data_IF_300206395789
#
_entry.id   IF_300206395789
#
_cell.length_a   1.000
_cell.length_b   1.000
_cell.length_c   1.000
_cell.angle_alpha   90.00
_cell.angle_beta   90.00
_cell.angle_gamma   90.00
#
_symmetry.space_group_name_H-M   'P 1'
#
loop_
_entity.id
_entity.type
_entity.pdbx_description
1 polymer ?
#
# COMPACT_ATOMS: atom_id res chain seq x y z
N UNK A 1 -25.44 14.60 14.58
CA UNK A 1 -25.07 13.76 13.25
C UNK A 1 -24.76 12.18 13.97
N UNK A 2 -25.06 11.43 13.36
CA UNK A 2 -24.57 9.74 14.06
C UNK A 2 -23.20 9.90 13.38
N UNK A 3 -22.06 9.18 14.05
CA UNK A 3 -20.72 9.12 13.88
C UNK A 3 -20.73 8.08 12.68
N UNK A 4 -19.54 8.23 12.37
CA UNK A 4 -19.43 6.96 11.62
C UNK A 4 -18.76 5.86 11.58
N UNK A 5 -18.49 4.63 11.98
CA UNK A 5 -17.76 4.06 12.51
C UNK A 5 -16.92 3.00 11.39
N UNK A 6 -15.62 2.89 11.40
CA UNK A 6 -14.82 1.78 10.74
C UNK A 6 -14.56 0.67 11.38
N UNK A 7 -14.10 -0.55 10.33
CA UNK A 7 -13.53 -1.44 10.87
C UNK A 7 -12.12 -1.68 10.00
N UNK A 8 -11.07 -1.79 10.60
CA UNK A 8 -10.20 -2.58 9.12
C UNK A 8 -10.10 -4.41 9.33
N UNK A 9 -9.73 -4.53 8.25
CA UNK A 9 -10.16 -5.87 8.43
C UNK A 9 -8.99 -6.70 7.66
N UNK A 10 -8.02 -7.23 8.18
CA UNK A 10 -6.69 -7.99 7.97
C UNK A 10 -6.91 -9.42 8.01
N UNK A 11 -6.42 -10.33 7.04
CA UNK A 11 -5.62 -10.91 7.10
C UNK A 11 -6.60 -12.30 6.44
N UNK A 12 -8.28 -11.89 6.89
CA UNK A 12 -9.03 -13.04 6.47
C UNK A 12 -8.83 -12.88 4.94
N UNK A 13 -9.03 -14.09 4.03
CA UNK A 13 -9.16 -14.42 2.85
C UNK A 13 -10.20 -15.72 2.96
N UNK A 14 -11.24 -15.83 3.94
CA UNK A 14 -12.02 -17.25 3.62
C UNK A 14 -13.40 -17.00 3.94
N UNK A 15 -14.08 -16.28 2.81
CA UNK A 15 -14.88 -16.07 2.49
C UNK A 15 -16.52 -16.60 3.01
N UNK A 16 -16.85 -17.24 3.65
CA UNK A 16 -17.25 -17.56 5.16
C UNK A 16 -17.21 -17.30 6.28
N UNK A 17 -16.25 -17.00 6.53
CA UNK A 17 -15.49 -16.32 8.06
C UNK A 17 -15.87 -14.79 7.76
N UNK A 18 -15.54 -14.42 6.87
CA UNK A 18 -15.36 -12.69 6.23
C UNK A 18 -17.08 -12.57 6.81
N UNK A 19 -18.51 -13.05 5.78
CA UNK A 19 -19.14 -12.77 5.86
C UNK A 19 -19.73 -12.81 7.18
N UNK A 20 -19.19 -13.62 7.95
CA UNK A 20 -19.97 -13.77 9.89
C UNK A 20 -19.57 -12.53 10.61
N UNK A 21 -18.44 -11.92 10.45
CA UNK A 21 -17.22 -11.22 10.84
C UNK A 21 -17.94 -9.74 10.14
N UNK A 22 -18.39 -9.45 8.72
CA UNK A 22 -19.43 -8.35 8.87
C UNK A 22 -20.47 -8.39 8.61
N UNK A 23 -21.30 -9.10 9.06
CA UNK A 23 -22.50 -9.30 10.01
C UNK A 23 -22.25 -8.35 11.60
N UNK A 24 -21.80 -9.35 12.28
CA UNK A 24 -21.37 -8.60 13.36
C UNK A 24 -20.73 -6.88 13.27
N UNK A 25 -19.89 -6.87 12.29
CA UNK A 25 -19.72 -5.10 12.08
C UNK A 25 -20.48 -4.70 12.09
N UNK A 26 -21.53 -4.69 11.45
CA UNK A 26 -22.96 -4.12 10.55
C UNK A 26 -23.45 -4.07 11.84
N UNK A 27 -23.86 -4.99 12.66
CA UNK A 27 -24.84 -5.37 13.87
C UNK A 27 -24.30 -4.78 15.01
N UNK A 28 -23.13 -4.01 14.46
CA UNK A 28 -22.10 -3.03 15.78
C UNK A 28 -22.39 -1.56 15.19
N UNK A 29 -23.28 -1.67 13.88
CA UNK A 29 -23.33 -0.45 13.44
C UNK A 29 -21.69 0.41 13.12
N UNK A 30 -21.28 -0.57 12.52
CA UNK A 30 -20.67 -0.11 11.24
C UNK A 30 -20.81 0.66 10.47
N UNK A 31 -20.33 1.68 8.96
CA UNK A 31 -20.37 2.09 8.44
C UNK A 31 -19.57 1.74 7.22
N UNK A 32 -18.39 1.54 7.42
CA UNK A 32 -17.37 0.62 6.48
C UNK A 32 -16.56 -0.13 6.91
N UNK A 33 -16.01 -0.34 6.31
CA UNK A 33 -14.98 -1.61 6.16
C UNK A 33 -13.87 -1.19 5.59
N UNK A 34 -12.00 -1.17 5.97
CA UNK A 34 -11.42 -1.14 4.60
C UNK A 34 -10.59 -2.42 4.98
N UNK A 35 -10.61 -3.14 3.61
CA UNK A 35 -9.94 -4.24 3.32
C UNK A 35 -8.43 -4.10 2.99
N UNK A 36 -7.97 -4.74 3.64
CA UNK A 36 -6.31 -4.87 3.15
C UNK A 36 -5.82 -5.44 2.06
N UNK A 37 -5.70 -5.24 0.82
CA UNK A 37 -5.11 -5.60 -0.74
C UNK A 37 -3.21 -5.73 -0.25
N UNK A 38 -2.80 -6.47 -0.25
CA UNK A 38 -1.16 -6.68 -0.62
C UNK A 38 -1.05 -6.99 -1.60
N UNK A 39 -0.01 -7.15 -1.75
CA UNK A 39 0.65 -7.75 -3.07
C UNK A 39 0.82 -9.15 -3.70
N UNK A 40 0.44 -9.85 -2.56
CA UNK A 40 -0.03 -11.48 -2.52
C UNK A 40 -1.56 -11.35 -2.96
N UNK A 41 -2.50 -10.85 -2.25
CA UNK A 41 -4.01 -11.21 -3.13
C UNK A 41 -4.28 -10.33 -4.19
N UNK A 42 -3.08 -8.87 -4.93
CA UNK A 42 -3.60 -9.01 -5.78
C UNK A 42 -2.63 -9.73 -7.02
N UNK A 43 -1.86 -10.34 -6.73
CA UNK A 43 -0.87 -11.98 -7.20
C UNK A 43 -1.82 -12.52 -7.84
N UNK A 44 -2.52 -13.47 -6.18
CA UNK A 44 -3.13 -14.77 -6.10
C UNK A 44 -4.50 -14.63 -5.99
N UNK A 45 -5.46 -13.66 -5.46
CA UNK A 45 -6.24 -13.79 -4.45
C UNK A 45 -7.23 -12.70 -5.18
N UNK A 46 -7.15 -11.96 -6.35
CA UNK A 46 -7.92 -10.76 -6.88
C UNK A 46 -9.37 -11.18 -6.64
N UNK A 47 -9.56 -12.50 -7.25
CA UNK A 47 -10.98 -12.42 -6.93
C UNK A 47 -11.83 -12.65 -5.58
N UNK A 48 -11.03 -12.63 -4.58
CA UNK A 48 -11.51 -12.98 -3.12
C UNK A 48 -11.49 -11.48 -2.89
N UNK A 49 -10.83 -10.57 -2.70
CA UNK A 49 -10.82 -9.09 -2.71
C UNK A 49 -12.11 -8.57 -3.28
N UNK A 50 -12.35 -8.77 -4.39
CA UNK A 50 -13.90 -8.67 -4.51
C UNK A 50 -15.04 -9.09 -4.36
N UNK A 51 -15.11 -10.61 -3.91
CA UNK A 51 -15.86 -10.98 -2.92
C UNK A 51 -16.32 -10.36 -1.71
N UNK A 52 -15.24 -10.13 -1.10
CA UNK A 52 -15.29 -9.24 0.05
C UNK A 52 -15.66 -8.51 0.50
N UNK A 53 -15.35 -7.09 -0.85
CA UNK A 53 -16.09 -5.76 -1.13
C UNK A 53 -17.76 -5.87 -1.28
N UNK A 54 -17.88 -7.19 -1.88
CA UNK A 54 -19.24 -7.42 -2.71
C UNK A 54 -19.77 -8.06 -1.29
N UNK A 55 -19.36 -8.52 -0.59
CA UNK A 55 -20.24 -9.01 0.65
C UNK A 55 -19.97 -7.91 1.81
N UNK A 56 -19.33 -6.73 1.50
CA UNK A 56 -19.49 -5.70 2.54
C UNK A 56 -20.79 -5.12 2.00
N UNK A 57 -20.62 -5.14 0.96
CA UNK A 57 -21.73 -4.14 0.38
C UNK A 57 -23.20 -4.82 0.89
N UNK A 58 -23.18 -5.81 0.80
CA UNK A 58 -24.30 -7.08 1.23
C UNK A 58 -25.09 -6.59 2.34
N UNK A 59 -24.01 -5.92 3.67
CA UNK A 59 -24.34 -5.74 5.03
C UNK A 59 -25.01 -4.22 4.76
N UNK A 60 -24.76 -3.26 4.22
CA UNK A 60 -25.57 -1.89 3.78
C UNK A 60 -24.14 -0.57 4.51
N UNK A 61 -22.72 -1.65 3.99
CA UNK A 61 -21.89 -1.09 4.60
C UNK A 61 -20.68 -0.24 3.53
N UNK A 62 -20.34 0.21 3.37
CA UNK A 62 -18.92 0.82 2.19
C UNK A 62 -17.57 0.12 2.64
N UNK A 63 -17.38 -0.06 1.40
CA UNK A 63 -15.86 -0.98 1.16
C UNK A 63 -14.59 -0.10 0.99
N UNK A 64 -13.90 0.17 1.44
CA UNK A 64 -12.56 0.50 1.41
C UNK A 64 -11.49 -0.22 0.95
N UNK A 65 -10.17 0.22 0.34
CA UNK A 65 -9.03 -0.74 0.03
C UNK A 65 -7.98 -0.12 0.54
N UNK A 66 -6.80 -0.65 0.95
CA UNK A 66 -5.92 -0.22 1.44
C UNK A 66 -4.51 -1.04 0.64
N UNK A 67 -3.71 -0.18 0.18
CA UNK A 67 -2.51 -0.69 -0.11
C UNK A 67 -1.58 -1.78 0.80
N UNK A 68 -1.84 -2.29 1.71
CA UNK A 68 -1.12 -2.42 2.55
C UNK A 68 0.40 -3.15 2.45
N UNK A 69 1.23 -2.43 2.55
CA UNK A 69 2.53 -3.13 2.49
C UNK A 69 2.99 -2.78 0.87
N UNK A 70 2.12 -2.20 0.11
CA UNK A 70 2.82 -2.36 -1.35
C UNK A 70 3.94 -1.52 -1.69
N UNK A 71 5.12 -2.25 -2.43
CA UNK A 71 5.92 -1.82 -2.95
C UNK A 71 6.88 -1.59 -1.35
N UNK A 72 6.60 -1.40 -0.46
CA UNK A 72 7.44 -1.37 0.64
C UNK A 72 7.43 0.43 1.27
N UNK A 73 6.48 0.54 0.32
CA UNK A 73 6.44 2.08 0.68
C UNK A 73 4.96 2.65 1.28
N UNK A 74 3.66 1.98 1.03
CA UNK A 74 2.84 2.18 1.87
C UNK A 74 2.93 1.29 3.38
N UNK A 75 2.61 1.84 4.30
CA UNK A 75 2.11 1.06 5.80
C UNK A 75 1.46 -0.77 5.53
N UNK A 76 2.00 -1.07 6.91
CA UNK A 76 1.93 -1.98 7.00
C UNK A 76 3.13 -2.98 6.77
N UNK A 77 3.05 -4.77 7.63
CA UNK A 77 4.25 -5.28 7.82
C UNK A 77 4.16 -6.32 6.15
N UNK A 78 2.84 -6.28 5.41
CA UNK A 78 2.92 -7.41 4.13
C UNK A 78 4.39 -7.31 3.43
N UNK A 79 4.85 -9.06 3.09
CA UNK A 79 5.36 -8.51 2.11
C UNK A 79 5.85 -7.99 0.70
N UNK A 80 6.26 -7.25 0.58
CA UNK A 80 6.43 -6.73 -0.79
C UNK A 80 7.12 -7.22 -1.77
N UNK A 81 6.90 -8.49 -2.44
CA UNK A 81 7.39 -9.30 -3.78
C UNK A 81 8.10 -8.20 -4.57
N UNK A 82 7.79 -7.46 -4.87
CA UNK A 82 7.91 -6.24 -5.80
C UNK A 82 9.98 -5.67 -5.14
N UNK A 83 9.79 -5.75 -3.89
CA UNK A 83 11.19 -5.36 -3.63
C UNK A 83 12.18 -6.50 -4.05
N UNK A 84 11.63 -7.65 -3.61
CA UNK A 84 12.56 -8.75 -4.27
C UNK A 84 12.92 -8.93 -5.41
N UNK A 85 11.83 -9.07 -6.21
CA UNK A 85 12.02 -9.17 -7.56
C UNK A 85 12.94 -8.20 -8.66
N UNK A 86 12.51 -7.10 -7.64
CA UNK A 86 13.80 -5.82 -8.63
C UNK A 86 14.96 -5.21 -8.00
N UNK A 87 15.84 -5.52 -6.95
CA UNK A 87 16.45 -4.92 -6.07
C UNK A 87 17.03 -3.80 -6.47
N UNK A 88 17.13 -3.69 -8.27
CA UNK A 88 18.18 -2.85 -8.45
C UNK A 88 16.93 -1.34 -8.70
N UNK A 89 16.42 -1.64 -8.45
CA UNK A 89 15.19 -1.08 -8.65
C UNK A 89 14.22 -0.03 -7.07
N UNK A 90 15.22 -0.62 -6.04
CA UNK A 90 14.89 -0.35 -4.87
C UNK A 90 15.62 1.00 -4.21
N UNK A 91 15.33 1.68 -3.03
CA UNK A 91 15.91 3.23 -3.13
C UNK A 91 17.14 2.54 -2.11
N UNK A 92 17.79 3.82 -2.48
CA UNK A 92 19.30 3.78 -1.91
C UNK A 92 19.07 5.33 -0.87
N UNK A 93 19.68 5.27 0.29
CA UNK A 93 20.23 6.14 1.03
C UNK A 93 21.12 7.43 0.02
N UNK A 94 21.28 8.23 1.27
CA UNK A 94 22.38 9.43 0.43
C UNK A 94 23.40 8.76 0.28
N UNK A 95 23.72 8.04 1.29
CA UNK A 95 25.03 6.69 1.48
C UNK A 95 25.31 5.63 0.21
N UNK A 96 24.08 6.01 -0.26
CA UNK A 96 24.44 4.86 -1.56
C UNK A 96 23.78 3.31 -0.66
N UNK A 97 23.24 3.23 0.47
CA UNK A 97 22.96 1.96 0.76
C UNK A 97 22.02 1.49 0.10
N UNK A 98 21.31 0.71 -0.24
CA UNK A 98 19.84 -0.26 0.02
C UNK A 98 18.86 -0.37 0.74
N UNK A 99 17.77 -0.08 0.42
CA UNK A 99 16.65 -0.55 1.11
C UNK A 99 15.57 -1.23 0.86
N UNK A 100 14.94 -1.88 1.66
CA UNK A 100 13.84 -3.01 1.15
C UNK A 100 12.62 -2.02 1.06
N UNK A 101 12.81 -0.88 0.15
CA UNK A 101 11.68 -0.47 -0.59
C UNK A 101 11.64 -0.01 -1.65
N UNK A 102 10.61 -0.11 -2.65
CA UNK A 102 10.84 0.27 -4.03
C UNK A 102 11.43 1.97 -4.11
N UNK A 103 11.93 2.50 -5.01
CA UNK A 103 11.67 4.23 -5.12
C UNK A 103 10.60 4.61 -5.91
N UNK A 104 9.56 5.75 -5.47
CA UNK A 104 8.51 6.11 -6.10
C UNK A 104 8.91 6.46 -8.15
N UNK A 105 9.79 6.94 -8.38
CA UNK A 105 10.24 7.26 -9.51
C UNK A 105 10.76 6.12 -10.55
N UNK A 106 10.55 4.94 -10.01
CA UNK A 106 10.76 3.75 -10.93
C UNK A 106 9.44 3.06 -11.32
N UNK A 107 10.08 2.79 -13.00
CA UNK A 107 8.39 2.43 -13.06
C UNK A 107 7.86 0.97 -12.60
N UNK A 108 9.07 -0.22 -12.23
CA UNK A 108 8.63 -1.03 -11.51
C UNK A 108 8.77 -0.97 -10.10
N UNK A 109 7.55 0.25 -9.55
CA UNK A 109 7.30 0.30 -8.83
C UNK A 109 5.93 1.01 -9.11
N UNK A 110 5.62 1.69 -9.91
CA UNK A 110 4.47 2.41 -10.87
C UNK A 110 3.63 1.66 -11.39
N UNK A 111 4.14 0.66 -12.17
CA UNK A 111 3.65 -0.48 -12.83
C UNK A 111 2.49 -1.84 -11.71
N UNK A 112 3.40 -2.31 -10.88
CA UNK A 112 2.72 -2.47 -9.97
C UNK A 112 1.30 -1.72 -8.98
N UNK A 113 1.66 -0.51 -8.93
CA UNK A 113 0.50 0.47 -8.22
C UNK A 113 -0.79 0.71 -9.40
N UNK A 114 -0.06 0.54 -10.22
CA UNK A 114 -1.20 0.49 -11.32
C UNK A 114 -1.87 -0.52 -11.42
N UNK A 115 -1.53 -1.80 -11.58
CA UNK A 115 -2.22 -3.20 -11.48
C UNK A 115 -3.10 -3.27 -10.13
N UNK A 116 -2.97 -2.96 -8.78
CA UNK A 116 -3.59 -2.52 -8.11
C UNK A 116 -4.65 -1.69 -7.65
N UNK A 117 -4.45 -0.87 -8.73
CA UNK A 117 -6.06 0.04 -8.70
C UNK A 117 -6.56 -0.45 -10.34
N UNK A 118 -6.13 -1.04 -11.03
CA UNK A 118 -6.83 -1.72 -11.80
C UNK A 118 -8.01 -2.62 -11.20
N UNK A 119 -7.35 -3.57 -10.41
CA UNK A 119 -7.80 -4.14 -9.30
C UNK A 119 -9.00 -3.80 -8.49
N UNK A 120 -8.67 -2.44 -7.48
CA UNK A 120 -9.36 -1.65 -6.58
C UNK A 120 -10.57 -1.30 -7.15
N UNK A 121 -10.50 -0.52 -8.88
CA UNK A 121 -11.70 -0.35 -9.45
C UNK A 121 -12.32 -2.11 -10.15
N UNK A 122 -11.48 -2.72 -10.39
CA UNK A 122 -12.37 -4.46 -10.71
C UNK A 122 -13.28 -4.75 -9.23
N UNK A 123 -12.73 -4.36 -8.12
CA UNK A 123 -13.52 -5.11 -6.88
C UNK A 123 -14.80 -3.88 -6.42
N UNK A 124 -14.67 -2.73 -7.63
CA UNK A 124 -15.99 -2.05 -6.83
C UNK A 124 -15.97 -1.17 -5.37
N UNK A 125 -14.59 -1.29 -5.21
CA UNK A 125 -14.73 -0.78 -3.85
C UNK A 125 -14.44 0.84 -3.83
N UNK A 126 -15.49 1.22 -2.99
CA UNK A 126 -16.25 3.09 -2.99
C UNK A 126 -14.68 4.30 -2.50
N UNK A 127 -13.59 3.75 -1.63
CA UNK A 127 -12.92 4.54 -1.16
C UNK A 127 -11.16 3.87 -1.63
N UNK A 128 -10.22 4.27 -2.04
CA UNK A 128 -8.90 3.97 -2.22
C UNK A 128 -8.21 5.16 -1.04
N UNK A 129 -7.68 4.20 0.40
CA UNK A 129 -7.07 4.74 1.61
C UNK A 129 -5.32 4.52 0.77
N UNK A 130 -4.88 5.38 0.75
CA UNK A 130 -3.19 5.88 0.67
C UNK A 130 -2.98 5.43 2.31
N UNK A 131 -2.04 3.88 1.96
CA UNK A 131 -1.98 4.11 4.10
C UNK A 131 -0.37 4.16 4.03
N UNK A 132 -0.16 5.42 4.90
CA UNK A 132 0.93 6.39 5.35
C UNK A 132 1.83 5.64 3.84
N UNK A 133 1.42 6.79 2.89
CA UNK A 133 3.08 6.73 2.49
C UNK A 133 4.33 7.45 2.26
N UNK A 134 5.01 6.56 2.20
CA UNK A 134 6.78 6.67 2.82
C UNK A 134 7.84 6.56 1.78
N UNK A 135 8.80 6.86 1.99
CA UNK A 135 10.38 7.09 1.66
C UNK A 135 10.64 6.16 2.90
N UNK A 136 11.46 5.24 2.62
CA UNK A 136 12.10 4.00 3.60
C UNK A 136 12.63 4.37 4.62
N UNK A 137 11.69 4.41 5.56
CA UNK A 137 12.02 4.51 7.21
C UNK A 137 12.67 3.54 8.20
N UNK A 138 13.78 3.79 8.25
CA UNK A 138 14.08 2.43 9.37
C UNK A 138 14.43 2.91 10.73
N UNK A 139 12.66 2.19 11.36
CA UNK A 139 12.01 3.07 12.55
C UNK A 139 13.56 3.29 13.78
N UNK A 140 14.46 2.32 14.04
CA UNK A 140 15.47 2.74 14.95
C UNK A 140 16.34 3.06 14.39
N UNK A 141 16.74 4.04 12.86
CA UNK A 141 17.68 4.65 11.95
C UNK A 141 17.12 6.09 11.40
N UNK A 142 16.28 6.69 12.49
CA UNK A 142 16.46 8.18 12.74
C UNK A 142 17.75 8.75 13.05
N UNK A 143 18.56 9.06 12.09
CA UNK A 143 19.47 9.88 12.48
C UNK A 143 19.18 11.14 11.28
N UNK A 144 19.16 11.76 11.58
CA UNK A 144 19.08 13.35 10.96
C UNK A 144 19.85 13.46 9.72
N UNK A 145 21.12 12.64 9.65
CA UNK A 145 22.01 12.97 8.28
C UNK A 145 21.76 11.07 7.77
N UNK A 146 20.63 10.30 7.26
CA UNK A 146 20.37 9.72 6.87
C UNK A 146 18.85 9.50 6.29
N UNK A 147 18.80 9.71 4.86
CA UNK A 147 18.00 10.10 3.81
C UNK A 147 17.85 9.00 2.99
N UNK A 148 16.35 8.73 2.25
CA UNK A 148 16.42 7.87 0.82
C UNK A 148 15.33 8.98 0.35
N UNK A 149 15.01 9.00 -0.85
CA UNK A 149 15.80 8.23 -1.93
C UNK A 149 16.87 8.83 -2.99
N UNK A 150 18.35 8.63 -2.73
CA UNK A 150 19.34 9.07 -3.58
C UNK A 150 20.11 8.07 -5.12
N UNK A 151 18.80 7.23 -5.58
CA UNK A 151 19.20 6.49 -6.80
C UNK A 151 19.51 7.17 -7.82
N UNK A 152 19.91 7.03 -8.95
CA UNK A 152 20.21 6.98 -10.21
C UNK A 152 19.29 8.00 -10.98
N UNK A 153 18.09 7.22 -10.57
CA UNK A 153 16.49 8.41 -11.51
C UNK A 153 16.51 9.47 -10.55
N UNK A 154 16.46 9.60 -9.15
CA UNK A 154 16.26 10.83 -8.05
C UNK A 154 17.31 11.56 -8.43
N UNK A 155 18.42 11.25 -8.08
CA UNK A 155 19.36 12.25 -8.28
C UNK A 155 19.29 12.93 -9.94
N UNK A 156 19.16 12.14 -11.36
CA UNK A 156 18.86 12.85 -12.78
C UNK A 156 17.40 14.02 -12.76
N UNK A 157 16.08 13.51 -12.02
CA UNK A 157 14.86 13.86 -11.57
C UNK A 157 15.70 15.53 -10.47
N UNK A 158 16.24 15.39 -9.58
CA UNK A 158 16.27 16.64 -9.19
C UNK A 158 16.98 17.67 -9.34
N UNK A 159 18.51 16.68 -10.27
CA UNK A 159 19.22 17.36 -11.41
C UNK A 159 18.41 18.19 -12.21
N UNK A 160 17.90 17.81 -13.05
CA UNK A 160 16.40 18.56 -13.92
C UNK A 160 15.79 19.80 -13.30
N UNK A 161 15.53 19.46 -12.30
CA UNK A 161 14.67 20.47 -11.59
C UNK A 161 14.96 21.33 -11.14
N UNK A 162 15.97 21.18 -10.27
CA UNK A 162 17.02 22.12 -9.22
C UNK A 162 18.04 22.97 -10.29
N UNK A 163 18.81 22.18 -11.35
CA UNK A 163 19.94 22.49 -11.82
C UNK A 163 21.33 22.52 -11.10
N UNK A 164 21.17 22.18 -9.75
CA UNK A 164 22.37 21.75 -9.08
C UNK A 164 22.04 20.30 -8.62
N UNK A 165 23.31 19.66 -8.17
CA UNK A 165 23.61 18.28 -7.90
C UNK A 165 22.32 17.78 -6.59
N UNK A 166 21.91 16.54 -6.29
CA UNK A 166 21.51 16.88 -5.32
C UNK A 166 22.54 16.52 -4.23
N UNK A 167 21.96 16.89 -3.18
CA UNK A 167 22.54 16.66 -1.79
C UNK A 167 23.14 15.37 -1.41
N UNK A 168 24.48 15.16 -0.62
CA UNK A 168 24.81 13.83 -0.12
C UNK A 168 25.21 13.74 1.45
N UNK A 169 24.69 15.05 2.41
CA UNK A 169 24.58 15.29 3.42
C UNK A 169 23.80 16.32 3.42
#
# INVERSE_FOLDING_TARGET
>A
MAGERGFSYFGNRYPTHARDDLRAMAGAGATFVVHVMTEEDLAWNPGTIRDLVAATHRQGMTAWLDSWGAGGVFGGEAASYAVMAHPGACQKTNLGKHQPARCPRQPALRDPIARWLDAAVASDATIVLWDEPHLFILRPQRSDLRWSCRCARCRRAFLRRHGVPMPTL
#
